data_IF_573843109632
#
_entry.id   IF_573843109632
#
_cell.length_a   1.000
_cell.length_b   1.000
_cell.length_c   1.000
_cell.angle_alpha   90.00
_cell.angle_beta   90.00
_cell.angle_gamma   90.00
#
_symmetry.space_group_name_H-M   'P 1'
#
loop_
_entity.id
_entity.type
_entity.pdbx_description
1 polymer ?
#
# COMPACT_ATOMS: atom_id res chain seq x y z
N UNK A 1 -9.04 8.08 5.07
CA UNK A 1 -8.37 7.81 6.39
C UNK A 1 -6.91 8.72 7.30
N UNK A 2 -6.82 8.85 8.48
CA UNK A 2 -6.10 9.49 9.09
C UNK A 2 -4.36 9.08 8.25
N UNK A 3 -3.58 10.11 7.94
CA UNK A 3 -2.33 10.05 7.32
C UNK A 3 -1.23 9.20 8.10
N UNK A 4 -1.81 9.68 10.14
CA UNK A 4 -0.35 8.60 10.88
C UNK A 4 -0.82 7.18 10.42
N UNK A 5 -2.14 6.71 10.19
CA UNK A 5 -2.16 5.35 10.22
C UNK A 5 -1.55 4.72 8.63
N UNK A 6 -1.92 5.76 7.78
CA UNK A 6 -1.37 5.51 6.20
C UNK A 6 0.05 5.18 6.48
N UNK A 7 0.88 6.50 7.09
CA UNK A 7 2.54 6.14 7.05
C UNK A 7 2.67 4.81 8.02
N UNK A 8 1.98 4.59 9.38
CA UNK A 8 2.35 3.24 9.96
C UNK A 8 2.28 1.99 8.52
N UNK A 9 1.48 1.76 8.40
CA UNK A 9 1.38 0.80 7.24
C UNK A 9 2.25 0.91 6.20
N UNK A 10 2.61 1.83 5.55
CA UNK A 10 4.18 2.68 5.26
C UNK A 10 5.12 1.59 5.27
N UNK A 11 5.28 2.33 6.74
CA UNK A 11 6.51 1.85 7.47
C UNK A 11 6.59 0.42 8.02
N UNK A 12 5.54 -0.07 8.46
CA UNK A 12 5.92 -1.80 8.48
C UNK A 12 6.04 -2.28 7.16
N UNK A 13 5.70 -2.24 6.04
CA UNK A 13 5.98 -2.67 4.75
C UNK A 13 7.16 -2.27 4.62
N UNK A 14 7.68 -1.48 4.55
CA UNK A 14 9.31 -0.90 4.50
C UNK A 14 9.92 -1.53 4.93
N UNK A 15 9.87 -1.48 6.51
CA UNK A 15 10.36 -2.32 7.45
C UNK A 15 10.58 -3.89 7.07
N UNK A 16 9.39 -4.37 6.69
CA UNK A 16 9.28 -6.00 6.05
C UNK A 16 10.57 -5.75 5.40
N UNK A 17 10.04 -5.74 4.00
CA UNK A 17 10.88 -5.77 3.05
C UNK A 17 12.21 -5.52 3.39
N UNK A 18 12.53 -4.41 3.39
CA UNK A 18 14.11 -4.66 4.41
C UNK A 18 14.82 -6.10 5.47
N UNK A 19 14.02 -6.32 6.21
CA UNK A 19 13.96 -7.09 7.33
C UNK A 19 13.96 -8.82 6.10
N UNK A 20 13.03 -8.34 5.16
CA UNK A 20 13.13 -9.99 3.84
C UNK A 20 14.24 -9.99 3.03
N UNK A 21 14.77 -9.03 2.50
CA UNK A 21 15.61 -8.77 1.60
C UNK A 21 17.06 -8.81 2.29
N UNK A 22 17.50 -8.59 3.54
CA UNK A 22 18.76 -8.56 3.88
C UNK A 22 18.99 -9.56 5.06
N UNK A 23 17.78 -10.10 5.49
CA UNK A 23 17.92 -11.60 5.73
C UNK A 23 18.07 -13.13 5.35
N UNK A 24 17.41 -12.54 3.77
CA UNK A 24 17.09 -13.46 3.48
C UNK A 24 15.86 -14.48 3.22
N UNK A 25 14.90 -14.00 4.74
CA UNK A 25 13.90 -14.39 4.79
C UNK A 25 12.54 -14.02 4.58
N UNK A 26 12.12 -14.15 3.68
CA UNK A 26 10.96 -14.12 2.04
C UNK A 26 9.52 -14.05 3.18
N UNK A 27 9.73 -15.49 3.91
CA UNK A 27 8.48 -15.59 4.93
C UNK A 27 7.69 -14.49 5.47
N UNK A 28 8.60 -13.23 5.58
CA UNK A 28 8.19 -12.09 6.73
C UNK A 28 7.70 -11.35 5.99
N UNK A 29 7.30 -11.00 4.53
CA UNK A 29 6.63 -10.56 3.99
C UNK A 29 4.81 -11.01 3.80
N UNK A 30 4.92 -12.34 4.44
CA UNK A 30 3.39 -12.80 4.80
C UNK A 30 2.84 -11.52 5.46
N UNK A 31 3.16 -11.19 6.57
CA UNK A 31 2.54 -10.04 7.29
C UNK A 31 2.46 -8.69 6.90
N UNK A 32 3.14 -8.47 5.89
CA UNK A 32 2.60 -7.00 5.32
C UNK A 32 1.22 -7.34 4.23
N UNK A 33 1.55 -8.87 3.70
CA UNK A 33 0.49 -9.17 2.54
C UNK A 33 -0.65 -9.91 3.13
N UNK A 34 -0.82 -10.40 4.09
CA UNK A 34 -1.79 -10.93 4.83
C UNK A 34 -2.71 -9.40 5.67
N UNK A 35 -1.87 -8.21 6.40
CA UNK A 35 -2.54 -7.23 5.99
C UNK A 35 -2.99 -6.41 5.22
N UNK A 36 -2.56 -6.83 4.07
CA UNK A 36 -3.26 -6.36 2.87
C UNK A 36 -4.54 -6.84 2.15
N UNK A 37 -4.42 -7.69 2.30
CA UNK A 37 -5.48 -8.88 1.86
C UNK A 37 -6.53 -8.70 3.18
N UNK A 38 -6.94 -8.21 4.59
CA UNK A 38 -7.42 -7.81 5.27
C UNK A 38 -8.02 -6.91 4.85
N UNK A 39 -7.35 -5.75 4.80
CA UNK A 39 -7.61 -4.55 4.39
C UNK A 39 -8.59 -4.33 2.98
N UNK A 40 -8.35 -5.19 2.12
CA UNK A 40 -9.08 -5.79 0.53
C UNK A 40 -10.18 -5.81 1.03
N UNK A 41 -10.22 -7.10 1.54
CA UNK A 41 -11.62 -7.87 1.78
C UNK A 41 -12.23 -7.58 2.87
N UNK A 42 -11.72 -7.69 4.04
CA UNK A 42 -13.07 -7.16 5.34
C UNK A 42 -13.58 -5.71 5.50
N UNK A 43 -12.27 -4.53 4.60
CA UNK A 43 -12.24 -3.21 4.80
C UNK A 43 -11.21 -2.87 6.08
N UNK A 44 -10.86 -3.86 6.72
CA UNK A 44 -10.32 -3.84 7.86
C UNK A 44 -8.69 -4.38 7.75
N UNK A 45 -7.96 -3.33 7.72
CA UNK A 45 -6.32 -3.82 7.45
C UNK A 45 -6.47 -3.64 9.21
N UNK A 46 -5.91 -5.20 9.80
CA UNK A 46 -5.62 -5.44 10.76
C UNK A 46 -4.39 -4.23 11.54
N UNK A 47 -3.31 -4.05 10.82
CA UNK A 47 -2.15 -3.29 11.47
C UNK A 47 -3.00 -2.12 11.55
N UNK A 48 -3.74 -1.23 10.80
CA UNK A 48 -4.25 -0.10 10.88
C UNK A 48 -5.15 -0.17 12.12
N UNK A 49 -6.18 -1.22 12.21
CA UNK A 49 -6.84 -1.04 13.88
C UNK A 49 -6.05 -1.45 15.08
N UNK A 50 -4.95 -1.77 15.08
CA UNK A 50 -3.85 -1.83 15.79
C UNK A 50 -3.31 -0.50 16.07
N UNK A 51 -2.82 0.50 14.79
CA UNK A 51 -2.21 1.90 15.21
C UNK A 51 -3.60 2.59 15.41
N UNK A 52 -4.54 2.92 14.97
CA UNK A 52 -5.93 3.41 15.17
C UNK A 52 -5.71 3.52 17.05
N UNK A 53 -4.95 2.24 17.78
CA UNK A 53 -5.51 2.48 19.50
C UNK A 53 -4.43 3.50 20.24
N UNK A 54 -3.53 3.41 19.33
CA UNK A 54 -2.22 4.54 19.71
C UNK A 54 -2.39 6.01 19.20
N UNK A 55 -3.59 6.48 18.66
CA UNK A 55 -3.99 7.78 18.04
C UNK A 55 -4.40 8.63 19.46
N UNK A 56 -3.73 9.73 19.45
CA UNK A 56 -3.63 10.65 20.33
C UNK A 56 -4.65 11.17 20.83
N UNK A 57 -4.91 11.86 19.11
CA UNK A 57 -5.88 12.94 19.13
C UNK A 57 -7.50 12.27 18.44
N UNK A 58 -8.11 12.60 18.25
CA UNK A 58 -9.99 12.11 17.18
C UNK A 58 -9.44 12.27 15.85
N UNK A 59 -9.83 11.10 15.43
CA UNK A 59 -9.80 10.90 13.82
C UNK A 59 -10.05 12.25 13.10
N UNK A 60 -11.21 13.30 13.47
CA UNK A 60 -11.30 14.34 12.76
C UNK A 60 -10.35 15.28 12.61
N UNK A 61 -9.48 15.39 13.65
CA UNK A 61 -8.20 16.22 13.70
C UNK A 61 -7.17 15.99 12.31
N UNK A 62 -7.19 15.26 12.35
CA UNK A 62 -5.98 14.99 11.53
C UNK A 62 -6.37 14.64 9.99
N UNK A 63 -5.25 15.03 9.20
CA UNK A 63 -5.55 15.29 7.70
C UNK A 63 -5.95 14.01 7.38
N UNK A 64 -6.55 13.80 6.91
CA UNK A 64 -7.18 12.85 5.97
C UNK A 64 -6.89 12.33 4.70
N UNK A 65 -6.99 11.20 4.32
CA UNK A 65 -6.78 10.54 2.90
C UNK A 65 -7.78 9.73 2.37
N UNK A 66 -8.06 9.50 1.42
CA UNK A 66 -9.07 9.14 0.39
C UNK A 66 -9.41 7.18 0.86
N UNK A 67 -9.69 6.89 1.20
CA UNK A 67 -10.20 5.36 1.21
C UNK A 67 -10.28 4.51 0.08
N UNK A 68 -10.17 5.22 -1.06
CA UNK A 68 -10.48 4.75 -2.19
C UNK A 68 -9.24 4.80 -2.72
N UNK A 69 -8.00 5.48 -2.48
CA UNK A 69 -6.95 5.63 -2.99
C UNK A 69 -6.14 4.85 -1.73
N UNK A 70 -6.20 4.74 -0.68
CA UNK A 70 -5.27 3.68 -0.05
C UNK A 70 -5.48 2.08 -0.26
N UNK A 71 -6.54 2.14 -0.85
CA UNK A 71 -7.35 0.75 -1.01
C UNK A 71 -6.78 0.04 -2.37
N UNK A 72 -6.42 1.32 -3.57
CA UNK A 72 -5.29 1.33 -4.38
C UNK A 72 -4.30 0.79 -4.17
N UNK A 73 -3.38 1.52 -3.49
CA UNK A 73 -1.70 1.62 -2.93
C UNK A 73 -1.86 -0.18 -2.45
N UNK A 74 -2.79 -0.43 -1.60
CA UNK A 74 -2.78 -1.85 -0.75
C UNK A 74 -2.98 -3.29 -1.74
N UNK A 75 -3.63 -2.44 -2.68
CA UNK A 75 -3.75 -3.64 -3.81
C UNK A 75 -2.80 -3.87 -4.43
N UNK A 76 -2.09 -2.96 -5.15
CA UNK A 76 -0.77 -3.55 -5.41
C UNK A 76 0.77 -3.33 -4.90
N UNK A 77 0.79 -3.14 -3.33
CA UNK A 77 1.71 -3.71 -2.74
C UNK A 77 1.20 -4.95 -2.15
N UNK A 78 -0.05 -5.02 -2.01
CA UNK A 78 -0.22 -7.05 -1.60
C UNK A 78 -0.04 -7.95 -3.26
N UNK A 79 0.01 -7.50 -4.19
CA UNK A 79 -0.02 -8.22 -5.61
C UNK A 79 1.59 -8.03 -5.81
N UNK A 80 2.14 -7.22 -5.43
CA UNK A 80 3.68 -7.59 -5.67
C UNK A 80 4.98 -8.28 -5.11
N UNK A 81 4.69 -7.73 -3.64
CA UNK A 81 4.53 -8.76 -2.49
C UNK A 81 4.49 -10.29 -2.28
N UNK A 82 3.00 -10.38 -2.91
CA UNK A 82 2.70 -12.00 -3.45
C UNK A 82 3.62 -12.37 -4.44
N UNK A 83 4.12 -11.26 -5.32
CA UNK A 83 4.98 -12.25 -6.56
C UNK A 83 6.52 -12.42 -6.29
N UNK A 84 7.16 -11.55 -5.08
CA UNK A 84 8.12 -11.19 -4.76
C UNK A 84 8.03 -12.60 -3.88
N UNK A 85 7.47 -12.76 -2.92
CA UNK A 85 7.45 -14.33 -2.09
C UNK A 85 7.33 -15.23 -2.59
N UNK A 86 6.36 -15.09 -3.97
CA UNK A 86 6.51 -16.37 -4.56
C UNK A 86 7.68 -16.93 -5.73
N UNK A 87 8.11 -15.97 -6.10
CA UNK A 87 9.81 -15.94 -6.89
C UNK A 87 10.25 -16.36 -5.88
N UNK A 88 10.36 -15.52 -4.52
CA UNK A 88 11.43 -16.52 -3.81
C UNK A 88 11.38 -17.85 -3.11
N UNK A 89 10.23 -18.57 -3.44
CA UNK A 89 10.02 -20.11 -3.27
C UNK A 89 10.06 -20.64 -4.94
N UNK A 90 9.79 -19.85 -5.62
CA UNK A 90 9.98 -20.37 -6.89
C UNK A 90 11.68 -20.92 -7.44
N UNK A 91 12.69 -20.12 -6.28
CA UNK A 91 14.46 -20.04 -6.84
C UNK A 91 14.41 -19.13 -8.09
N UNK A 92 13.67 -18.06 -7.91
CA UNK A 92 13.91 -17.07 -8.69
C UNK A 92 14.21 -15.76 -7.75
N UNK A 93 15.51 -15.84 -7.19
CA UNK A 93 15.75 -14.06 -5.75
C UNK A 93 15.94 -12.99 -6.74
N UNK A 94 16.63 -13.14 -8.07
CA UNK A 94 16.77 -11.55 -8.89
C UNK A 94 15.15 -11.46 -8.92
N UNK A 95 14.11 -12.35 -8.79
CA UNK A 95 12.77 -11.66 -9.51
C UNK A 95 12.29 -11.36 -8.51
N UNK A 96 12.61 -12.07 -7.52
CA UNK A 96 12.00 -11.46 -5.78
C UNK A 96 12.60 -10.36 -5.23
N UNK A 97 13.75 -9.86 -5.54
CA UNK A 97 14.44 -8.85 -5.17
C UNK A 97 13.71 -7.78 -6.23
N UNK A 98 13.34 -8.07 -7.40
CA UNK A 98 13.17 -6.58 -8.60
C UNK A 98 11.58 -6.26 -7.49
N UNK A 99 11.07 -7.30 -7.01
CA UNK A 99 9.59 -6.91 -6.92
C UNK A 99 9.35 -6.32 -5.58
N UNK A 100 10.38 -6.90 -4.94
CA UNK A 100 10.09 -6.21 -3.40
C UNK A 100 11.23 -4.70 -3.41
N UNK A 101 11.47 -4.84 -4.47
CA UNK A 101 12.22 -3.26 -4.28
C UNK A 101 11.44 -2.22 -5.13
N UNK A 102 10.73 -2.51 -5.96
CA UNK A 102 9.65 -1.39 -6.60
C UNK A 102 8.70 -1.10 -5.45
N UNK A 103 7.79 -2.42 -4.24
CA UNK A 103 7.12 -1.72 -3.56
C UNK A 103 7.91 -0.89 -2.25
N UNK A 104 9.29 -1.20 -1.97
CA UNK A 104 10.13 -0.71 -1.22
C UNK A 104 10.03 1.16 -1.83
N UNK A 105 10.72 1.22 -2.80
CA UNK A 105 10.65 2.42 -3.16
C UNK A 105 9.31 3.44 -3.44
N UNK A 106 8.19 2.56 -3.71
CA UNK A 106 6.91 2.96 -3.65
C UNK A 106 5.97 3.64 -2.70
N UNK A 107 6.45 2.62 -1.24
CA UNK A 107 6.04 3.25 0.07
C UNK A 107 7.18 3.92 0.48
N UNK A 108 8.29 3.91 0.57
CA UNK A 108 9.71 5.37 1.05
C UNK A 108 8.80 6.30 0.10
N UNK A 109 8.73 6.91 -1.15
CA UNK A 109 8.53 8.33 -1.72
C UNK A 109 7.11 8.31 -0.81
N UNK A 110 6.13 7.33 -0.58
CA UNK A 110 4.48 7.82 0.02
C UNK A 110 4.92 8.47 1.67
N UNK A 111 6.13 7.48 2.36
CA UNK A 111 6.16 8.37 3.73
C UNK A 111 6.80 9.88 3.37
N UNK A 112 7.93 10.15 2.55
CA UNK A 112 8.24 11.58 2.30
C UNK A 112 7.40 12.53 1.83
N UNK A 113 5.85 11.78 1.56
CA UNK A 113 4.33 12.68 1.59
C UNK A 113 4.02 12.96 0.35
N UNK A 114 4.55 12.27 -0.57
CA UNK A 114 3.51 12.09 -1.81
C UNK A 114 3.35 10.47 -2.50
N UNK A 115 2.15 10.23 -2.09
CA UNK A 115 1.55 9.00 -2.81
C UNK A 115 1.30 8.52 -3.91
N UNK A 116 2.76 8.33 -5.11
CA UNK A 116 2.58 7.95 -6.71
C UNK A 116 0.91 6.87 -6.68
N UNK A 117 0.84 6.29 -5.86
CA UNK A 117 -0.26 5.66 -6.25
C UNK A 117 -1.40 6.23 -6.35
N UNK A 118 -1.46 7.36 -5.32
CA UNK A 118 -2.80 8.42 -5.07
C UNK A 118 -3.06 9.04 -5.85
N UNK A 119 -1.52 9.79 -6.49
CA UNK A 119 -1.72 10.80 -7.85
C UNK A 119 -2.40 9.85 -9.17
N UNK A 120 -1.57 9.05 -9.24
CA UNK A 120 -1.84 8.22 -10.19
C UNK A 120 -3.61 7.59 -10.70
N UNK A 121 -4.37 6.96 -9.01
CA UNK A 121 -5.56 7.06 -9.20
C UNK A 121 -6.46 8.35 -9.03
N UNK A 122 -5.95 9.21 -8.76
CA UNK A 122 -6.83 10.55 -9.10
C UNK A 122 -7.04 11.44 -10.47
N UNK A 123 -5.98 11.19 -11.13
CA UNK A 123 -5.76 11.46 -12.95
C UNK A 123 -6.53 10.29 -13.60
N UNK A 124 -6.64 9.54 -13.23
CA UNK A 124 -7.82 8.03 -13.47
C UNK A 124 -9.24 8.51 -13.77
N UNK A 125 -9.41 8.85 -12.15
CA UNK A 125 -11.00 9.53 -11.89
C UNK A 125 -11.45 10.54 -12.75
N UNK A 126 -10.21 11.14 -12.45
CA UNK A 126 -10.64 12.69 -13.93
C UNK A 126 -10.50 12.26 -14.97
N UNK A 127 -9.68 11.42 -15.61
CA UNK A 127 -9.51 11.15 -16.83
C UNK A 127 -11.44 10.24 -17.35
N UNK A 128 -11.55 9.66 -16.62
CA UNK A 128 -13.03 9.29 -16.18
C UNK A 128 -14.36 10.00 -16.31
N UNK A 129 -14.04 11.31 -15.54
CA UNK A 129 -15.05 12.17 -15.52
C UNK A 129 -14.93 13.20 -16.49
N UNK A 130 -14.05 13.02 -16.90
CA UNK A 130 -13.84 14.11 -18.57
C UNK A 130 -14.47 13.41 -19.38
N UNK A 131 -14.10 12.10 -19.61
CA UNK A 131 -14.98 11.63 -20.69
C UNK A 131 -16.35 11.19 -20.58
N UNK A 132 -16.95 11.14 -19.37
CA UNK A 132 -18.60 10.93 -18.90
C UNK A 132 -19.26 12.02 -19.18
N UNK A 133 -18.71 13.07 -18.94
CA UNK A 133 -19.00 14.90 -19.06
C UNK A 133 -19.19 14.90 -20.84
N UNK A 134 -18.39 14.85 -21.61
CA UNK A 134 -17.96 14.88 -22.87
C UNK A 134 -19.64 13.83 -23.50
N UNK A 135 -19.66 12.84 -22.73
CA UNK A 135 -20.77 11.77 -23.45
C UNK A 135 -21.65 11.98 -23.41
N UNK A 136 -21.99 13.12 -21.81
CA UNK A 136 -23.58 13.15 -21.60
C UNK A 136 -23.75 14.79 -22.00
N UNK A 137 -22.78 15.52 -22.77
CA UNK A 137 -23.52 16.77 -23.34
C UNK A 137 -23.75 16.55 -24.45
N UNK A 138 -24.38 15.56 -25.58
CA UNK A 138 -24.89 14.21 -26.31
C UNK A 138 -25.81 13.99 -26.59
#
# INVERSE_FOLDING_TARGET
MPRPLVRTNQTFIVLSVILAVVTHFYWILLLPILAGLSGILFEKNFIILIAKRFLKKKTSEYVLEDKSDLRFNQIIATVLLSASLISSITNHPILAIIFAAFVFLAASIALSGFCIGCWIHSQLRQYKYRRQVKKGLH
#
